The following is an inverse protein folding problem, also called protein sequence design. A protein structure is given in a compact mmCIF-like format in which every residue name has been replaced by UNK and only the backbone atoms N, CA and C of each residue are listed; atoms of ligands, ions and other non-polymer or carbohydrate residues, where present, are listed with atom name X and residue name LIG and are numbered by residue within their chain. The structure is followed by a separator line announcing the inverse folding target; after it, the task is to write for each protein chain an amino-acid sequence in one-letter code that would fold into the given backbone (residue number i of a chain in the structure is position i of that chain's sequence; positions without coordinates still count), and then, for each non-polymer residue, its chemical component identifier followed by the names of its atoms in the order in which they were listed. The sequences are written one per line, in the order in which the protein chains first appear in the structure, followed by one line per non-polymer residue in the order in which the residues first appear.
data_IF_631495820654
#
_entry.id   IF_631495820654
#
_cell.length_a   1.000
_cell.length_b   1.000
_cell.length_c   1.000
_cell.angle_alpha   90.00
_cell.angle_beta   90.00
_cell.angle_gamma   90.00
#
_symmetry.space_group_name_H-M   'P 1'
#
loop_
_entity.id
_entity.type
_entity.pdbx_description
1 polymer ?
#
# COMPACT_ATOMS: atom_id res chain seq x y z
N UNK A 1 -24.15 11.57 -5.64
CA UNK A 1 -23.45 10.55 -6.52
C UNK A 1 -23.55 9.24 -5.72
N UNK A 2 -24.38 8.33 -6.10
CA UNK A 2 -24.68 7.18 -5.89
C UNK A 2 -23.51 6.27 -5.59
N UNK A 3 -23.03 5.84 -4.34
CA UNK A 3 -22.50 4.49 -4.06
C UNK A 3 -22.56 3.71 -4.68
N UNK A 4 -21.01 3.08 -5.65
CA UNK A 4 -21.71 1.86 -6.37
C UNK A 4 -20.91 0.90 -5.48
N UNK A 5 -21.82 -0.30 -4.62
CA UNK A 5 -21.54 -1.34 -4.01
C UNK A 5 -21.82 -2.49 -4.75
N UNK A 6 -20.50 -3.10 -5.34
CA UNK A 6 -20.61 -4.40 -6.40
C UNK A 6 -21.03 -5.58 -4.94
N UNK A 7 -21.67 -6.40 -5.36
CA UNK A 7 -22.55 -7.02 -4.47
C UNK A 7 -21.39 -8.32 -3.85
N UNK A 8 -20.38 -8.44 -4.48
CA UNK A 8 -19.33 -9.17 -3.73
C UNK A 8 -18.64 -8.13 -2.86
N UNK A 9 -18.27 -6.91 -2.88
CA UNK A 9 -17.98 -5.92 -1.86
C UNK A 9 -18.48 -6.03 -0.53
N UNK A 10 -19.73 -6.16 -0.47
CA UNK A 10 -20.99 -6.14 0.52
C UNK A 10 -20.75 -6.87 1.71
N UNK A 11 -19.85 -8.36 1.03
CA UNK A 11 -19.75 -9.36 2.90
C UNK A 11 -18.62 -8.97 2.54
N UNK A 12 -17.81 -9.12 4.25
CA UNK A 12 -16.36 -8.57 4.81
C UNK A 12 -15.41 -9.35 4.11
N UNK A 13 -15.40 -9.36 2.71
CA UNK A 13 -13.90 -9.33 2.01
C UNK A 13 -12.85 -8.76 2.53
N UNK A 14 -12.06 -9.51 2.79
CA UNK A 14 -10.19 -8.71 3.28
C UNK A 14 -9.64 -9.51 2.02
N UNK A 15 -8.52 -8.52 1.47
CA UNK A 15 -7.59 -8.85 0.45
C UNK A 15 -6.24 -9.02 1.45
N UNK A 16 -5.62 -9.82 -0.02
CA UNK A 16 -4.03 -10.37 0.94
C UNK A 16 -2.94 -8.76 -0.23
N UNK A 17 -3.33 -8.16 -0.94
CA UNK A 17 -2.72 -7.25 -1.34
C UNK A 17 -3.70 -5.57 -1.93
N UNK A 18 -3.80 -4.47 -0.93
CA UNK A 18 -4.45 -3.87 -1.38
C UNK A 18 -3.52 -1.97 -1.97
N UNK A 19 -3.93 -1.43 -2.91
CA UNK A 19 -2.79 -0.50 -3.29
C UNK A 19 -3.93 0.41 -3.63
N UNK A 20 -3.15 2.00 -3.18
CA UNK A 20 -4.29 3.44 -2.73
C UNK A 20 -3.06 4.33 -3.59
N UNK A 21 -3.52 4.76 -4.78
CA UNK A 21 -2.68 5.99 -5.34
C UNK A 21 -3.78 6.89 -5.47
N UNK A 22 -3.78 8.01 -3.98
CA UNK A 22 -4.69 8.82 -4.09
C UNK A 22 -4.23 9.92 -2.62
N UNK A 23 -4.39 11.21 -2.54
CA UNK A 23 -3.73 12.09 -1.65
C UNK A 23 -3.92 11.71 -0.07
N UNK A 24 -2.88 12.21 0.57
CA UNK A 24 -2.41 11.83 1.77
C UNK A 24 -3.54 12.10 2.95
N UNK A 25 -4.19 12.80 2.79
CA UNK A 25 -5.14 13.23 3.61
C UNK A 25 -6.70 12.05 3.79
N UNK A 26 -6.77 11.53 2.52
CA UNK A 26 -7.77 10.79 2.47
C UNK A 26 -7.36 9.52 2.81
N UNK A 27 -6.34 9.21 2.70
CA UNK A 27 -5.37 8.06 2.93
C UNK A 27 -5.01 7.93 4.25
N UNK A 28 -4.89 9.64 5.24
CA UNK A 28 -5.26 9.28 6.59
C UNK A 28 -6.54 8.54 6.99
N UNK A 29 -7.62 9.57 6.60
CA UNK A 29 -8.86 9.11 7.05
C UNK A 29 -9.18 7.78 6.97
N UNK A 30 -8.83 7.17 5.53
CA UNK A 30 -9.13 5.73 5.05
C UNK A 30 -7.98 4.62 5.68
N UNK A 31 -7.13 4.96 6.81
CA UNK A 31 -6.31 3.87 7.45
C UNK A 31 -7.51 2.88 7.98
N UNK A 32 -8.13 2.97 9.23
CA UNK A 32 -8.90 1.96 9.40
C UNK A 32 -9.79 1.21 8.82
N UNK A 33 -10.10 1.78 7.68
CA UNK A 33 -11.29 0.95 6.32
C UNK A 33 -10.12 0.05 5.92
N UNK A 34 -9.27 0.41 5.29
CA UNK A 34 -8.25 -0.31 4.84
C UNK A 34 -7.23 -1.06 5.25
N UNK A 35 -6.94 -0.87 6.75
CA UNK A 35 -6.75 -2.06 7.71
C UNK A 35 -7.44 -2.89 7.82
N UNK A 36 -8.94 -2.67 8.17
CA UNK A 36 -9.73 -3.41 8.57
C UNK A 36 -9.88 -5.13 7.28
N UNK A 37 -9.59 -4.09 6.04
CA UNK A 37 -10.04 -4.70 4.86
C UNK A 37 -8.68 -5.70 4.33
N UNK A 38 -7.44 -5.85 4.92
CA UNK A 38 -6.12 -6.38 4.90
C UNK A 38 -6.57 -7.56 5.62
N UNK A 39 -5.87 -8.79 5.21
CA UNK A 39 -5.79 -9.78 5.73
C UNK A 39 -4.19 -10.10 7.06
N UNK A 40 -4.47 -10.29 8.11
CA UNK A 40 -3.42 -10.64 8.77
C UNK A 40 -1.94 -11.36 7.64
N UNK A 41 -0.74 -10.28 7.81
CA UNK A 41 0.34 -10.75 7.04
C UNK A 41 -0.29 -10.31 5.44
N UNK A 42 -0.84 -9.78 5.08
CA UNK A 42 -1.03 -8.87 3.54
C UNK A 42 -0.87 -7.42 3.58
N UNK A 43 -0.89 -7.05 2.29
CA UNK A 43 0.71 -5.81 2.36
C UNK A 43 -0.90 -4.41 1.69
N UNK A 44 -0.24 -3.65 1.82
CA UNK A 44 -0.40 -2.29 1.47
C UNK A 44 0.41 -1.36 0.74
N UNK A 45 -0.22 -1.17 -0.41
CA UNK A 45 1.08 -0.10 -1.26
C UNK A 45 0.28 1.25 -1.26
N UNK A 46 1.07 2.16 -0.65
CA UNK A 46 0.25 3.69 -0.21
C UNK A 46 1.50 4.98 -1.45
N UNK A 47 0.25 4.64 -2.70
CA UNK A 47 1.07 6.33 -3.93
C UNK A 47 0.65 7.34 -3.74
N UNK A 48 0.99 8.47 -4.15
CA UNK A 48 0.36 9.69 -4.56
C UNK A 48 0.75 10.82 -3.23
N UNK A 49 2.22 10.06 -2.20
CA UNK A 49 2.90 10.92 -1.48
C UNK A 49 3.55 11.67 -2.13
N UNK A 50 3.66 12.76 -1.29
CA UNK A 50 4.50 14.17 -1.48
C UNK A 50 5.56 13.77 0.21
N UNK A 51 6.89 13.83 -0.03
CA UNK A 51 7.60 13.64 0.86
C UNK A 51 7.61 14.10 2.07
N UNK A 52 6.96 15.41 2.54
CA UNK A 52 6.67 15.74 3.56
C UNK A 52 5.36 14.97 4.22
N UNK A 53 5.26 14.45 3.52
CA UNK A 53 3.56 14.18 3.72
C UNK A 53 3.47 12.78 4.47
N UNK A 54 5.13 11.61 3.83
CA UNK A 54 4.64 10.34 3.72
C UNK A 54 5.09 9.60 5.27
N UNK A 55 5.65 10.36 6.18
CA UNK A 55 5.73 10.34 7.42
C UNK A 55 4.52 10.54 8.23
N UNK A 56 3.62 11.54 7.81
CA UNK A 56 1.97 11.40 8.32
C UNK A 56 1.26 10.00 8.00
N UNK A 57 1.43 10.02 6.58
CA UNK A 57 0.78 8.62 6.22
C UNK A 57 1.46 7.62 6.74
N UNK A 58 2.69 7.55 7.00
CA UNK A 58 2.99 6.37 7.81
C UNK A 58 2.78 6.13 9.16
N UNK A 59 2.65 7.03 10.13
CA UNK A 59 2.27 7.06 11.18
C UNK A 59 0.46 6.15 11.16
N UNK A 60 -0.28 7.19 10.80
CA UNK A 60 -1.20 6.67 10.62
C UNK A 60 -1.45 5.31 10.11
N UNK A 61 -0.87 4.45 9.38
CA UNK A 61 -1.11 3.12 9.26
C UNK A 61 -0.23 2.27 10.27
N UNK A 62 1.04 2.57 11.24
CA UNK A 62 1.65 2.23 12.40
C UNK A 62 0.66 2.14 13.37
N UNK A 63 -0.15 3.09 13.64
CA UNK A 63 -0.96 2.78 14.65
C UNK A 63 -1.98 1.77 14.61
N UNK A 64 -2.23 1.03 13.41
CA UNK A 64 -3.03 0.32 13.31
C UNK A 64 -1.96 -0.96 12.95
N UNK A 65 -1.35 -0.99 13.39
CA UNK A 65 -0.33 -2.66 13.08
C UNK A 65 0.14 -2.82 11.91
N UNK A 66 0.21 -1.97 10.91
CA UNK A 66 0.79 -1.82 9.77
C UNK A 66 2.40 -1.65 9.94
N UNK A 67 3.51 -2.46 9.35
CA UNK A 67 4.62 -2.17 9.12
C UNK A 67 5.42 -1.74 8.06
N UNK A 68 5.97 -0.96 8.02
CA UNK A 68 6.87 -0.13 6.60
C UNK A 68 7.93 -1.67 6.53
N UNK A 69 7.75 -1.90 5.25
CA UNK A 69 8.73 -3.13 4.16
C UNK A 69 9.68 -2.54 3.58
N UNK A 70 9.13 -1.22 3.04
CA UNK A 70 9.95 -0.55 1.83
C UNK A 70 9.31 0.71 1.41
N UNK A 71 10.15 1.90 1.13
CA UNK A 71 10.15 3.02 0.59
C UNK A 71 10.98 3.10 -0.55
N UNK A 72 9.74 3.27 -1.63
CA UNK A 72 10.37 3.09 -3.30
C UNK A 72 10.13 4.36 -3.61
N UNK A 73 10.71 4.96 -5.00
CA UNK A 73 10.52 5.90 -5.60
C UNK A 73 11.91 6.95 -5.20
N UNK A 74 11.37 8.42 -6.25
CA UNK A 74 12.68 9.15 -5.29
C UNK A 74 12.21 10.46 -4.15
N UNK A 75 12.99 11.01 -4.03
CA UNK A 75 13.17 11.92 -2.54
C UNK A 75 11.77 12.78 -2.38
N UNK A 76 10.97 13.12 -3.64
CA UNK A 76 9.71 13.94 -3.92
C UNK A 76 8.54 13.23 -3.78
N UNK A 77 8.63 11.91 -4.40
CA UNK A 77 7.12 11.25 -4.66
C UNK A 77 7.31 9.80 -3.98
N UNK A 78 7.61 9.54 -2.80
CA UNK A 78 7.65 8.12 -2.33
C UNK A 78 6.09 7.38 -1.95
N UNK A 79 6.54 5.82 -1.92
CA UNK A 79 5.70 5.26 -1.91
C UNK A 79 5.66 4.47 -1.10
N UNK A 80 4.97 3.72 -0.57
CA UNK A 80 5.46 3.15 1.23
C UNK A 80 4.78 1.75 0.81
N UNK A 81 5.27 0.68 1.16
CA UNK A 81 4.94 -1.24 0.94
C UNK A 81 4.81 -1.25 2.15
N UNK A 82 3.84 -1.83 2.82
CA UNK A 82 3.22 -2.19 4.65
C UNK A 82 3.05 -3.34 4.39
N UNK A 83 3.24 -3.89 5.35
CA UNK A 83 2.65 -5.44 5.84
C UNK A 83 1.90 -5.46 7.16
N UNK A 84 0.47 -5.87 7.14
CA UNK A 84 0.08 -5.89 8.51
C UNK A 84 0.74 -7.15 9.15
N UNK A 85 0.78 -7.08 10.51
CA UNK A 85 1.04 -7.80 11.51
C UNK A 85 0.33 -9.08 11.23
N UNK A 86 0.58 -10.42 11.73
CA UNK A 86 -0.14 -11.81 11.82
C UNK A 86 -0.33 -11.62 13.14
N UNK A 87 -1.69 -12.06 13.08
CA UNK A 87 -2.25 -12.32 14.61
C UNK A 87 -2.16 -13.79 15.08
N UNK A 88 -1.35 -14.49 15.81
CA UNK A 88 -0.94 -15.97 15.85
C UNK A 88 -2.28 -16.43 15.96
N UNK A 89 -2.78 -16.85 15.21
CA UNK A 89 -3.78 -17.89 15.34
C UNK A 89 -3.72 -18.93 14.15
N UNK A 90 -3.05 -19.74 14.80
CA UNK A 90 -3.33 -21.20 13.20
C UNK A 90 -2.20 -20.87 11.86
N UNK A 91 -1.35 -21.95 11.81
CA UNK A 91 -0.51 -22.04 10.63
C UNK A 91 -0.87 -21.35 9.43
N UNK A 92 -0.25 -20.62 8.41
CA UNK A 92 -0.80 -20.26 7.33
C UNK A 92 -0.62 -21.38 6.58
N UNK A 93 -1.54 -21.47 5.21
CA UNK A 93 -1.42 -21.90 4.45
C UNK A 93 -0.52 -21.15 3.16
N UNK A 94 0.51 -21.92 2.79
CA UNK A 94 1.91 -21.07 1.85
C UNK A 94 1.39 -20.30 1.42
N UNK A 95 1.40 -18.99 0.75
CA UNK A 95 1.66 -18.17 -0.47
C UNK A 95 2.63 -17.83 0.04
N UNK A 96 3.84 -17.86 -0.94
CA UNK A 96 5.01 -17.82 -1.34
C UNK A 96 5.21 -16.45 -2.40
N UNK A 97 5.31 -15.01 -1.76
CA UNK A 97 5.10 -14.23 -2.72
C UNK A 97 6.43 -13.97 -3.39
N UNK A 98 6.14 -14.51 -4.67
CA UNK A 98 7.31 -13.92 -5.84
C UNK A 98 7.05 -12.59 -6.18
N UNK A 99 8.08 -11.57 -5.07
CA UNK A 99 8.23 -10.63 -5.16
C UNK A 99 8.85 -10.25 -6.49
N UNK A 100 10.02 -11.00 -7.09
CA UNK A 100 10.81 -10.66 -8.29
C UNK A 100 10.19 -10.07 -9.20
N UNK A 101 8.25 -10.30 -9.01
CA UNK A 101 7.73 -9.91 -10.03
C UNK A 101 7.22 -8.49 -10.26
N UNK A 102 7.11 -8.26 -8.73
CA UNK A 102 7.00 -6.38 -8.87
C UNK A 102 8.10 -5.93 -8.83
N UNK A 103 9.20 -5.95 -9.44
CA UNK A 103 10.33 -5.09 -9.72
C UNK A 103 10.06 -3.89 -11.34
N UNK A 104 8.94 -3.59 -10.81
CA UNK A 104 9.05 -2.45 -12.04
C UNK A 104 10.45 -1.96 -12.37
N UNK A 105 10.64 -2.71 -13.83
CA UNK A 105 11.29 -2.02 -14.68
C UNK A 105 10.90 -0.47 -15.50
N UNK A 106 11.05 0.35 -14.01
CA UNK A 106 10.97 2.05 -14.57
C UNK A 106 12.45 2.06 -14.94
N UNK A 107 12.35 2.67 -16.81
CA UNK A 107 13.68 3.22 -17.00
C UNK A 107 13.67 4.51 -15.72
N UNK A 108 14.85 4.60 -15.72
CA UNK A 108 15.81 5.36 -14.89
C UNK A 108 15.76 7.06 -15.55
N UNK A 109 14.90 7.40 -15.28
CA UNK A 109 14.57 9.20 -15.99
C UNK A 109 15.70 10.10 -15.68
N UNK A 110 16.65 10.41 -16.38
CA UNK A 110 17.35 11.50 -16.42
C UNK A 110 16.55 12.82 -15.93
N UNK A 111 17.30 13.67 -15.05
CA UNK A 111 16.52 15.00 -15.05
C UNK A 111 15.81 15.94 -15.99
N UNK A 112 16.15 15.51 -17.18
CA UNK A 112 15.97 16.13 -18.13
C UNK A 112 15.12 15.97 -18.93
N UNK A 113 14.36 14.19 -19.10
CA UNK A 113 13.31 14.09 -19.94
C UNK A 113 13.18 13.68 -20.89
N UNK A 114 14.75 13.14 -21.64
CA UNK A 114 15.40 12.23 -22.71
C UNK A 114 15.48 11.54 -22.44
N UNK A 115 14.77 10.26 -23.21
CA UNK A 115 15.18 9.08 -23.34
C UNK A 115 16.29 8.70 -23.86
N UNK A 116 17.22 8.09 -23.77
CA UNK A 116 18.14 7.49 -24.35
C UNK A 116 18.23 6.74 -25.13
N UNK A 117 18.25 6.57 -26.64
CA UNK A 117 18.39 5.97 -27.55
C UNK A 117 19.37 4.57 -27.34
#
# INVERSE_FOLDING_TARGET
MPRVAHARFRRALRFDLLVANILAGPLVALAPTLTARLNPGGYLLLAGLLAPQAQAVLGAYRARGLNLVHELGDREWPTLLLRKGRVSRLPPARMEPDLERFRLKQPCFAPNGLALD
#
